data_IF_342048023697
#
_entry.id   IF_342048023697
#
_cell.length_a   1.000
_cell.length_b   1.000
_cell.length_c   1.000
_cell.angle_alpha   90.00
_cell.angle_beta   90.00
_cell.angle_gamma   90.00
#
_symmetry.space_group_name_H-M   'P 1'
#
loop_
_entity.id
_entity.type
_entity.pdbx_description
1 polymer ?
#
# COMPACT_ATOMS: atom_id res chain seq x y z
N UNK A 1 -3.88 30.44 17.15
CA UNK A 1 -5.43 30.07 16.99
C UNK A 1 -5.91 30.20 18.52
N UNK A 2 -6.87 30.58 18.47
CA UNK A 2 -7.13 31.15 20.01
C UNK A 2 -7.63 30.22 21.12
N UNK A 3 -8.15 28.97 20.44
CA UNK A 3 -8.81 27.90 21.05
C UNK A 3 -9.75 27.82 21.68
N UNK A 4 -10.69 28.85 21.23
CA UNK A 4 -12.35 28.89 21.65
C UNK A 4 -13.42 28.60 21.04
N UNK A 5 -13.28 27.68 20.24
CA UNK A 5 -14.52 27.41 19.25
C UNK A 5 -13.86 25.98 18.96
N UNK A 6 -14.82 25.40 18.84
CA UNK A 6 -14.55 23.90 18.95
C UNK A 6 -14.38 23.29 17.02
N UNK A 7 -13.69 22.24 17.34
CA UNK A 7 -13.32 21.86 15.65
C UNK A 7 -14.11 21.44 14.69
N UNK A 8 -14.23 20.94 13.59
CA UNK A 8 -15.48 20.41 13.09
C UNK A 8 -14.39 18.69 12.32
N UNK A 9 -15.06 18.13 13.32
CA UNK A 9 -13.98 16.88 13.20
C UNK A 9 -15.25 15.83 11.79
N UNK A 10 -16.36 16.43 12.57
CA UNK A 10 -17.15 15.50 11.18
C UNK A 10 -16.95 15.52 9.54
N UNK A 11 -16.51 16.58 9.15
CA UNK A 11 -15.99 17.03 7.83
C UNK A 11 -14.54 16.44 7.91
N UNK A 12 -13.78 16.45 8.66
CA UNK A 12 -12.70 15.70 8.27
C UNK A 12 -12.75 13.80 8.23
N UNK A 13 -13.58 13.15 8.60
CA UNK A 13 -13.85 12.00 8.75
C UNK A 13 -14.41 11.93 7.48
N UNK A 14 -15.43 12.67 7.12
CA UNK A 14 -16.25 12.54 5.57
C UNK A 14 -15.33 13.18 4.25
N UNK A 15 -14.31 13.36 4.45
CA UNK A 15 -13.47 13.64 3.50
C UNK A 15 -12.60 12.54 3.41
N UNK A 16 -12.03 12.03 4.35
CA UNK A 16 -11.57 10.63 4.70
C UNK A 16 -12.01 9.12 3.91
N UNK A 17 -13.12 9.32 4.73
CA UNK A 17 -14.17 8.10 4.17
C UNK A 17 -14.35 8.22 2.93
N UNK A 18 -15.05 8.82 2.07
CA UNK A 18 -15.13 9.16 0.69
C UNK A 18 -14.32 8.69 -0.22
N UNK A 19 -12.71 9.42 0.42
CA UNK A 19 -11.81 8.95 -0.52
C UNK A 19 -11.30 7.90 -0.56
N UNK A 20 -11.52 6.95 1.14
CA UNK A 20 -10.71 5.62 0.65
C UNK A 20 -11.69 4.61 0.21
N UNK A 21 -12.76 5.17 0.30
CA UNK A 21 -14.08 4.27 -0.47
C UNK A 21 -13.85 4.25 -1.90
N UNK A 22 -13.78 5.73 -2.51
CA UNK A 22 -13.26 5.29 -4.03
C UNK A 22 -12.09 5.29 -4.42
N UNK A 23 -10.87 5.13 -3.90
CA UNK A 23 -9.47 4.27 -3.90
C UNK A 23 -9.41 3.38 -3.48
N UNK A 24 -9.99 2.77 -3.03
CA UNK A 24 -9.72 1.16 -2.97
C UNK A 24 -10.28 0.73 -4.04
N UNK A 25 -11.32 0.66 -5.08
CA UNK A 25 -12.00 0.34 -5.87
C UNK A 25 -11.14 -0.57 -7.00
N UNK A 26 -9.90 0.81 -7.65
CA UNK A 26 -8.95 0.08 -8.63
C UNK A 26 -8.42 -0.80 -8.17
N UNK A 27 -7.41 -0.78 -6.73
CA UNK A 27 -6.34 -1.59 -6.70
C UNK A 27 -7.21 -3.63 -6.33
N UNK A 28 -8.52 -3.18 -6.12
CA UNK A 28 -9.20 -4.23 -5.64
C UNK A 28 -9.09 -5.16 -7.04
N UNK A 29 -9.98 -3.60 -8.25
CA UNK A 29 -10.53 -4.85 -9.18
C UNK A 29 -8.85 -4.93 -10.19
N UNK A 30 -8.10 -4.35 -9.99
CA UNK A 30 -6.96 -4.73 -10.42
C UNK A 30 -6.35 -6.11 -10.61
N UNK A 31 -6.26 -6.58 -9.00
CA UNK A 31 -6.10 -7.82 -8.48
C UNK A 31 -6.82 -9.07 -8.69
N UNK A 32 -7.93 -8.86 -9.28
CA UNK A 32 -8.94 -9.91 -9.08
C UNK A 32 -8.70 -9.98 -11.18
N UNK A 33 -8.38 -8.85 -11.96
CA UNK A 33 -8.78 -8.44 -13.18
C UNK A 33 -7.46 -9.09 -13.93
N UNK A 34 -6.14 -8.72 -13.60
CA UNK A 34 -5.09 -9.06 -14.07
C UNK A 34 -4.52 -10.20 -13.96
N UNK A 35 -4.43 -11.17 -13.11
CA UNK A 35 -4.63 -13.21 -13.27
C UNK A 35 -5.67 -13.59 -14.43
N UNK A 36 -6.55 -13.09 -14.13
CA UNK A 36 -8.03 -13.89 -15.74
C UNK A 36 -7.62 -13.31 -16.55
N UNK A 37 -7.22 -11.92 -17.08
CA UNK A 37 -6.73 -11.63 -18.42
C UNK A 37 -5.58 -11.99 -18.88
N UNK A 38 -4.31 -12.24 -17.91
CA UNK A 38 -3.65 -12.76 -18.27
C UNK A 38 -3.34 -14.36 -18.57
N UNK A 39 -4.39 -14.78 -17.89
CA UNK A 39 -4.64 -16.43 -17.85
C UNK A 39 -5.08 -16.81 -19.08
N UNK A 40 -6.33 -15.94 -20.29
CA UNK A 40 -7.15 -15.53 -21.10
C UNK A 40 -5.90 -15.90 -22.45
N UNK A 41 -5.26 -14.62 -22.10
CA UNK A 41 -4.28 -14.15 -23.60
C UNK A 41 -3.45 -15.27 -23.40
N UNK A 42 -2.29 -15.25 -22.47
CA UNK A 42 -0.60 -16.02 -22.07
C UNK A 42 -1.16 -17.67 -22.16
N UNK A 43 -2.36 -17.99 -21.32
CA UNK A 43 -2.57 -19.33 -20.54
C UNK A 43 -1.72 -19.73 -19.49
N UNK A 44 -1.24 -20.74 -19.29
CA UNK A 44 -0.89 -21.14 -17.65
C UNK A 44 0.39 -20.45 -17.40
N UNK A 45 1.51 -20.44 -18.38
CA UNK A 45 2.88 -20.29 -18.35
C UNK A 45 3.14 -18.46 -17.82
N UNK A 46 1.95 -17.64 -18.72
CA UNK A 46 1.89 -15.98 -18.65
C UNK A 46 1.17 -15.68 -16.70
N UNK A 47 0.39 -16.71 -16.38
CA UNK A 47 -0.10 -16.66 -15.21
C UNK A 47 1.03 -16.72 -13.90
N UNK A 48 1.25 -18.10 -13.99
CA UNK A 48 2.82 -18.23 -13.49
C UNK A 48 4.22 -17.07 -13.48
N UNK A 49 3.89 -16.70 -14.61
CA UNK A 49 5.41 -15.27 -15.02
C UNK A 49 5.07 -14.59 -14.24
N UNK A 50 3.19 -13.87 -14.19
CA UNK A 50 2.71 -12.93 -13.54
C UNK A 50 2.85 -12.80 -12.16
N UNK A 51 2.69 -14.00 -11.27
CA UNK A 51 2.98 -14.51 -10.07
C UNK A 51 4.12 -14.66 -9.66
N UNK A 52 4.79 -15.27 -10.18
CA UNK A 52 6.51 -14.99 -10.07
C UNK A 52 7.76 -13.53 -9.83
N UNK A 53 6.93 -12.97 -10.78
CA UNK A 53 6.89 -11.52 -11.06
C UNK A 53 6.32 -11.04 -10.09
N UNK A 54 5.52 -11.09 -9.74
CA UNK A 54 4.31 -10.08 -8.82
C UNK A 54 4.96 -9.93 -7.23
N UNK A 55 5.00 -11.48 -7.22
CA UNK A 55 5.79 -12.26 -6.17
C UNK A 55 7.57 -11.44 -5.59
N UNK A 56 8.35 -11.37 -6.72
CA UNK A 56 9.29 -11.07 -6.26
C UNK A 56 9.65 -9.63 -6.53
N UNK A 57 8.76 -9.00 -6.79
CA UNK A 57 9.01 -7.41 -6.93
C UNK A 57 8.22 -6.90 -5.78
N UNK A 58 7.08 -7.39 -5.73
CA UNK A 58 6.01 -6.96 -4.64
C UNK A 58 6.61 -7.18 -3.29
N UNK A 59 7.38 -8.13 -2.98
CA UNK A 59 7.85 -8.40 -1.64
C UNK A 59 8.79 -7.57 -1.02
N UNK A 60 10.03 -7.43 -1.98
CA UNK A 60 11.44 -6.61 -2.12
C UNK A 60 10.27 -4.72 -1.47
N UNK A 61 9.39 -4.76 -2.49
CA UNK A 61 8.80 -3.32 -2.27
C UNK A 61 8.21 -2.61 -0.94
N UNK A 62 7.65 -4.34 -0.78
CA UNK A 62 6.54 -4.36 0.47
C UNK A 62 7.65 -3.63 1.63
N UNK A 63 8.26 -4.67 1.85
CA UNK A 63 9.72 -4.54 2.85
C UNK A 63 10.00 -3.09 2.76
N UNK A 64 10.22 -2.79 1.89
CA UNK A 64 11.02 -1.42 1.84
C UNK A 64 10.17 -0.38 2.35
N UNK A 65 9.25 -0.42 1.91
CA UNK A 65 8.31 0.52 2.35
C UNK A 65 7.95 0.65 4.25
N UNK A 66 7.36 -0.76 4.13
CA UNK A 66 7.37 -0.98 5.69
C UNK A 66 8.57 -0.29 6.41
N UNK A 67 9.64 -0.74 5.88
CA UNK A 67 10.80 -0.85 6.91
C UNK A 67 11.20 0.91 7.09
N UNK A 68 11.47 1.45 5.66
CA UNK A 68 11.43 3.38 5.60
C UNK A 68 10.57 3.49 6.24
N UNK A 69 9.64 3.47 6.23
CA UNK A 69 8.21 4.30 6.69
C UNK A 69 8.28 4.12 8.67
N UNK A 70 8.56 3.01 9.13
CA UNK A 70 8.73 2.40 10.18
C UNK A 70 10.36 3.35 10.79
N UNK A 71 11.15 3.55 9.98
CA UNK A 71 12.23 4.29 9.83
C UNK A 71 12.11 5.45 10.35
N UNK A 72 11.33 6.39 9.86
CA UNK A 72 11.02 7.67 9.82
C UNK A 72 10.22 8.27 11.05
N UNK A 73 9.55 7.23 11.34
CA UNK A 73 8.21 7.56 12.41
C UNK A 73 9.04 7.39 13.82
N UNK A 74 10.38 6.12 13.85
CA UNK A 74 11.50 6.43 14.42
C UNK A 74 11.91 7.14 15.08
N UNK A 75 12.60 7.83 13.60
CA UNK A 75 13.35 8.74 13.85
C UNK A 75 12.71 10.29 14.47
N UNK A 76 11.53 10.34 14.10
CA UNK A 76 10.98 11.69 14.37
C UNK A 76 10.58 10.75 16.03
N UNK A 77 10.12 10.01 16.57
CA UNK A 77 10.06 9.95 17.92
C UNK A 77 10.97 9.75 18.93
N UNK A 78 12.61 9.64 18.37
CA UNK A 78 13.57 9.89 19.13
C UNK A 78 13.90 11.08 18.92
N UNK A 79 13.67 12.14 18.17
CA UNK A 79 14.00 13.19 18.53
C UNK A 79 12.81 14.30 18.83
N UNK A 80 11.68 13.43 19.28
CA UNK A 80 10.41 14.33 20.01
C UNK A 80 10.90 14.01 21.28
N UNK A 81 11.50 12.95 21.77
CA UNK A 81 12.30 12.42 23.47
C UNK A 81 13.53 13.50 23.84
N UNK A 82 13.93 14.20 23.25
CA UNK A 82 14.97 15.65 23.12
C UNK A 82 16.04 15.29 22.56
N UNK A 83 16.36 14.32 21.69
CA UNK A 83 17.91 13.94 21.41
C UNK A 83 17.97 15.14 19.67
N UNK A 84 18.79 15.66 19.75
CA UNK A 84 19.12 16.51 17.92
C UNK A 84 18.21 17.52 18.16
N UNK A 85 17.82 18.15 19.47
CA UNK A 85 17.20 19.77 19.75
C UNK A 85 15.77 19.73 19.67
N UNK A 86 15.11 18.08 20.10
CA UNK A 86 13.85 18.33 20.85
C UNK A 86 12.61 18.94 19.64
N UNK A 87 11.64 19.03 20.49
CA UNK A 87 9.96 19.41 19.92
C UNK A 87 10.47 20.79 19.28
N UNK A 88 10.35 20.90 18.04
CA UNK A 88 9.67 22.26 17.42
C UNK A 88 11.09 22.79 16.90
N UNK A 89 12.56 21.90 17.24
CA UNK A 89 13.60 21.92 16.17
C UNK A 89 13.56 22.14 14.51
N UNK A 90 14.81 22.10 13.86
CA UNK A 90 14.80 22.02 12.44
C UNK A 90 14.86 20.93 12.26
N UNK A 91 15.23 19.99 13.16
CA UNK A 91 15.46 18.53 13.00
C UNK A 91 14.45 17.85 12.88
N UNK A 92 13.54 18.38 14.21
CA UNK A 92 12.34 18.01 14.49
C UNK A 92 11.30 17.95 12.86
N UNK A 93 11.14 19.46 12.60
CA UNK A 93 10.45 19.59 11.59
C UNK A 93 10.63 18.63 9.97
N UNK A 94 12.47 18.61 9.96
CA UNK A 94 12.95 17.57 8.88
C UNK A 94 12.32 16.29 8.76
N UNK A 95 12.28 15.65 10.02
CA UNK A 95 11.91 14.39 10.53
C UNK A 95 10.15 14.23 10.64
N UNK A 96 9.55 15.14 11.08
CA UNK A 96 8.21 14.70 10.60
C UNK A 96 7.85 15.14 8.91
N UNK A 97 8.34 15.57 8.04
CA UNK A 97 8.22 15.72 6.77
C UNK A 97 8.79 14.12 6.31
N UNK A 98 9.69 13.30 6.89
CA UNK A 98 9.79 11.65 6.71
C UNK A 98 8.95 11.01 7.07
N UNK A 99 8.51 11.06 7.88
CA UNK A 99 7.29 10.59 8.64
C UNK A 99 5.72 10.54 7.88
N UNK A 100 5.82 11.62 7.54
CA UNK A 100 4.75 12.17 6.57
C UNK A 100 4.86 11.64 5.18
N UNK A 101 6.10 11.49 4.73
CA UNK A 101 6.19 10.81 3.37
C UNK A 101 6.31 9.10 3.88
N UNK A 102 6.62 9.03 5.21
CA UNK A 102 6.73 7.10 5.15
C UNK A 102 5.28 6.77 5.62
N UNK A 103 4.11 7.38 5.75
CA UNK A 103 3.02 7.14 6.49
C UNK A 103 1.95 6.31 5.51
N UNK A 104 1.99 7.11 3.74
CA UNK A 104 1.32 5.94 2.91
C UNK A 104 2.47 5.26 2.61
N UNK A 105 3.81 4.60 2.97
CA UNK A 105 4.40 3.53 2.70
C UNK A 105 4.07 2.72 3.62
N UNK A 106 3.94 2.83 5.25
CA UNK A 106 3.61 1.61 6.46
C UNK A 106 2.40 1.22 6.60
N UNK A 107 1.63 2.38 6.08
CA UNK A 107 0.70 1.98 6.67
C UNK A 107 -0.70 2.04 5.52
N UNK A 108 -0.31 1.85 4.12
CA UNK A 108 -1.09 2.02 3.03
C UNK A 108 -0.92 1.34 2.16
N UNK A 109 0.74 1.40 1.05
CA UNK A 109 1.51 0.70 0.24
C UNK A 109 2.07 -0.55 0.27
N UNK A 110 2.31 -0.45 1.43
CA UNK A 110 3.32 -1.63 1.77
C UNK A 110 2.71 -2.82 2.21
N UNK A 111 2.06 -2.86 3.44
CA UNK A 111 1.03 -3.83 3.89
C UNK A 111 0.10 -4.46 2.85
N UNK A 112 -0.53 -3.21 1.49
CA UNK A 112 -1.01 -3.89 0.74
C UNK A 112 -0.48 -4.87 -0.48
N UNK A 113 0.36 -5.15 -0.40
CA UNK A 113 1.37 -5.57 -2.08
C UNK A 113 0.88 -6.70 -1.07
N UNK A 114 1.18 -7.15 0.10
CA UNK A 114 1.19 -8.60 0.22
C UNK A 114 -0.32 -8.96 -0.07
N UNK A 115 -1.37 -8.86 0.36
CA UNK A 115 -2.71 -8.62 -0.02
C UNK A 115 -2.77 -9.03 -1.27
N UNK A 116 -2.31 -7.96 -1.82
CA UNK A 116 -2.47 -8.12 -3.70
C UNK A 116 -2.03 -9.31 -4.22
N UNK A 117 -0.66 -9.75 -4.03
CA UNK A 117 -0.15 -10.44 -4.22
C UNK A 117 -0.74 -12.58 -4.02
N UNK A 118 -1.22 -12.21 -2.92
CA UNK A 118 -1.82 -13.21 -2.26
C UNK A 118 -3.64 -13.65 -2.98
N UNK A 119 -4.18 -12.52 -2.88
CA UNK A 119 -5.93 -12.21 -3.34
C UNK A 119 -5.17 -12.50 -5.02
N UNK A 120 -4.19 -12.46 -5.77
CA UNK A 120 -3.92 -12.73 -7.48
C UNK A 120 -3.73 -14.19 -6.91
N UNK A 121 -2.38 -14.44 -6.29
CA UNK A 121 -2.46 -16.25 -6.79
C UNK A 121 -3.92 -16.97 -6.09
N UNK A 122 -4.96 -16.21 -5.62
CA UNK A 122 -6.32 -17.06 -5.23
C UNK A 122 -6.74 -16.86 -6.21
N UNK A 123 -7.05 -16.02 -6.63
CA UNK A 123 -7.94 -15.94 -8.08
C UNK A 123 -7.27 -16.61 -9.07
N UNK A 124 -6.01 -16.69 -9.07
CA UNK A 124 -5.11 -17.73 -10.43
C UNK A 124 -5.77 -19.01 -9.87
N UNK A 125 -5.74 -19.66 -8.95
CA UNK A 125 -6.46 -20.62 -8.89
C UNK A 125 -8.00 -21.43 -9.45
N UNK A 126 -8.00 -20.40 -8.24
CA UNK A 126 -9.70 -20.46 -8.83
C UNK A 126 -9.89 -20.57 -10.32
N UNK A 127 -9.27 -19.45 -11.23
CA UNK A 127 -9.77 -19.88 -12.75
C UNK A 127 -9.04 -20.40 -13.12
N UNK A 128 -7.92 -21.51 -12.23
CA UNK A 128 -6.95 -22.58 -13.83
C UNK A 128 -8.03 -23.12 -14.49
N UNK A 129 -9.32 -23.51 -14.10
CA UNK A 129 -9.86 -24.58 -14.98
C UNK A 129 -10.56 -23.67 -16.31
N UNK A 130 -10.68 -22.40 -16.19
CA UNK A 130 -10.93 -21.78 -17.00
C UNK A 130 -9.74 -21.40 -18.28
N UNK A 131 -8.67 -21.07 -17.70
CA UNK A 131 -6.92 -20.62 -18.51
C UNK A 131 -7.05 -22.00 -19.15
N UNK A 132 -6.78 -22.99 -18.57
CA UNK A 132 -6.51 -24.26 -18.95
C UNK A 132 -7.69 -24.80 -20.55
N UNK A 133 -9.06 -24.37 -20.28
CA UNK A 133 -9.60 -24.54 -21.39
C UNK A 133 -9.78 -23.63 -22.55
N UNK A 134 -9.41 -22.59 -22.42
CA UNK A 134 -9.72 -21.05 -22.97
C UNK A 134 -8.72 -20.08 -23.47
N UNK A 135 -7.54 -21.02 -22.93
CA UNK A 135 -6.60 -19.78 -23.13
C UNK A 135 -6.28 -19.61 -24.79
N UNK A 136 -6.05 -18.28 -25.24
CA UNK A 136 -6.30 -18.38 -26.43
C UNK A 136 -4.36 -18.59 -27.38
N UNK A 137 -3.65 -18.63 -26.61
CA UNK A 137 -1.98 -19.13 -27.03
C UNK A 137 -1.82 -20.15 -25.84
#
# INVERSE_FOLDING_TARGET
MTGKAEPDYARCVAISTKGAQHEMVLPSLLAIIAPIVTGLIFGVTGVVGLLIGGLSTGFVLAIFMANSGGAWDNAKKHIEEGNHGGKGSEAHKATVVGDTVGDPFKDTSGPSLNILIKLMSMVAIVMAGLTVAWSLF
#
